data_IF_461891128527
#
_entry.id   IF_461891128527
#
_cell.length_a   1.000
_cell.length_b   1.000
_cell.length_c   1.000
_cell.angle_alpha   90.00
_cell.angle_beta   90.00
_cell.angle_gamma   90.00
#
_symmetry.space_group_name_H-M   'P 1'
#
loop_
_entity.id
_entity.type
_entity.pdbx_description
1 polymer ?
#
# COMPACT_ATOMS: atom_id res chain seq x y z
N UNK A 1 1.86 29.05 13.02
CA UNK A 1 2.97 29.07 12.34
C UNK A 1 4.64 29.16 13.01
N UNK A 2 5.13 28.00 12.94
CA UNK A 2 6.43 28.06 13.63
C UNK A 2 7.21 27.35 12.45
N UNK A 3 7.97 27.91 11.49
CA UNK A 3 8.87 27.64 10.42
C UNK A 3 10.04 26.89 10.96
N UNK A 4 10.00 25.83 10.71
CA UNK A 4 11.30 24.64 10.90
C UNK A 4 11.96 25.61 9.59
N UNK A 5 12.92 25.96 9.56
CA UNK A 5 13.94 26.25 8.46
C UNK A 5 15.01 24.81 8.98
N UNK A 6 14.52 23.78 8.38
CA UNK A 6 15.84 22.56 8.09
C UNK A 6 15.64 22.91 7.03
N UNK A 7 17.00 23.54 6.31
CA UNK A 7 17.67 22.73 4.82
C UNK A 7 18.18 21.18 5.11
N UNK A 8 16.97 20.67 4.16
CA UNK A 8 17.03 19.09 4.22
C UNK A 8 18.36 18.88 2.78
N UNK A 9 19.44 19.06 3.31
CA UNK A 9 20.26 18.94 2.02
C UNK A 9 19.85 17.37 1.91
N UNK A 10 19.14 17.15 0.90
CA UNK A 10 19.86 15.87 0.08
C UNK A 10 21.29 15.84 -0.37
N UNK A 11 21.84 15.01 -0.12
CA UNK A 11 22.98 14.48 -0.23
C UNK A 11 22.95 13.74 -1.44
N UNK A 12 22.69 14.21 -2.69
CA UNK A 12 23.97 13.08 -3.69
C UNK A 12 25.20 12.86 -3.78
N UNK A 13 25.62 11.39 -3.11
CA UNK A 13 26.60 11.07 -3.83
C UNK A 13 26.87 10.64 -5.27
N UNK A 14 28.10 11.64 -5.74
CA UNK A 14 28.40 11.52 -7.15
C UNK A 14 29.56 10.32 -7.23
N UNK A 15 28.51 9.14 -7.41
CA UNK A 15 29.62 8.00 -8.28
C UNK A 15 30.47 8.17 -9.31
N UNK A 16 31.57 7.87 -9.45
CA UNK A 16 32.04 8.01 -10.66
C UNK A 16 32.03 6.62 -11.26
N UNK A 17 31.74 6.76 -12.25
CA UNK A 17 31.83 5.39 -13.25
C UNK A 17 32.92 4.69 -13.33
N UNK A 18 33.60 3.44 -12.44
CA UNK A 18 35.04 2.73 -13.26
C UNK A 18 33.81 1.46 -14.09
N UNK A 19 34.74 1.70 -15.39
CA UNK A 19 34.37 0.88 -16.44
C UNK A 19 34.51 -0.63 -16.31
N UNK A 20 33.66 -1.59 -16.59
CA UNK A 20 34.11 -2.94 -17.17
C UNK A 20 34.51 -3.10 -17.98
N UNK A 21 36.18 -3.53 -17.99
CA UNK A 21 36.92 -4.04 -19.25
C UNK A 21 36.07 -5.59 -19.06
N UNK A 22 35.68 -6.21 -20.13
CA UNK A 22 35.59 -7.66 -20.59
C UNK A 22 36.86 -8.04 -20.89
N UNK A 23 36.92 -9.35 -20.06
CA UNK A 23 37.59 -10.63 -20.34
C UNK A 23 36.93 -11.72 -19.67
N UNK A 24 36.94 -12.43 -21.31
CA UNK A 24 37.07 -13.58 -21.64
C UNK A 24 37.80 -14.57 -20.55
N UNK A 25 37.16 -15.58 -20.04
CA UNK A 25 37.98 -17.18 -20.01
C UNK A 25 36.91 -18.27 -19.88
N UNK A 26 36.55 -19.25 -20.76
CA UNK A 26 36.00 -20.22 -20.97
C UNK A 26 37.08 -21.39 -20.15
N UNK A 27 36.11 -22.37 -19.46
CA UNK A 27 36.78 -23.73 -19.40
C UNK A 27 35.55 -24.44 -18.84
N UNK A 28 35.78 -26.16 -19.83
CA UNK A 28 34.83 -26.93 -19.68
C UNK A 28 35.07 -27.63 -18.37
N UNK A 29 33.83 -28.56 -18.29
CA UNK A 29 33.93 -30.19 -17.95
C UNK A 29 33.04 -30.30 -17.15
N UNK A 30 32.01 -31.08 -17.83
CA UNK A 30 31.38 -32.85 -17.74
C UNK A 30 31.44 -33.64 -16.80
N UNK A 31 30.20 -34.34 -16.81
CA UNK A 31 29.96 -35.48 -16.68
C UNK A 31 29.41 -36.49 -15.36
N UNK A 32 28.02 -36.61 -15.63
CA UNK A 32 27.41 -37.82 -15.10
C UNK A 32 26.82 -38.60 -13.85
N UNK A 33 25.27 -38.41 -14.05
CA UNK A 33 25.30 -40.41 -14.06
C UNK A 33 24.24 -40.68 -13.20
N UNK A 34 22.88 -41.29 -13.47
CA UNK A 34 22.51 -42.60 -12.76
C UNK A 34 21.52 -42.43 -11.66
N UNK A 35 20.39 -42.82 -11.98
CA UNK A 35 19.33 -43.78 -11.96
C UNK A 35 18.49 -44.37 -10.76
N UNK A 36 17.47 -44.16 -11.26
CA UNK A 36 16.85 -45.83 -10.42
C UNK A 36 15.16 -45.15 -9.24
N UNK A 37 13.99 -45.13 -9.52
CA UNK A 37 13.17 -46.29 -9.26
C UNK A 37 12.95 -47.53 -8.19
N UNK A 38 11.76 -47.28 -7.62
CA UNK A 38 10.82 -48.56 -7.20
C UNK A 38 9.53 -47.88 -6.21
N UNK A 39 8.81 -47.89 -6.41
CA UNK A 39 7.92 -49.25 -6.90
C UNK A 39 6.92 -49.20 -5.36
N UNK A 40 5.95 -49.22 -5.39
CA UNK A 40 4.54 -50.24 -5.15
C UNK A 40 4.04 -50.92 -3.12
N UNK A 41 2.82 -50.97 -2.47
CA UNK A 41 1.73 -51.07 -3.47
C UNK A 41 1.12 -51.60 -1.94
N UNK A 42 -0.85 -51.60 -2.32
CA UNK A 42 -1.16 -52.34 -1.47
C UNK A 42 -1.95 -52.09 -0.36
N UNK A 43 -3.42 -51.63 -0.34
CA UNK A 43 -4.65 -52.41 -0.14
C UNK A 43 -5.64 -52.08 0.97
N UNK A 44 -6.98 -52.16 0.55
CA UNK A 44 -8.55 -52.78 0.77
C UNK A 44 -8.73 -52.57 2.22
N UNK A 45 -10.21 -52.25 2.14
CA UNK A 45 -11.37 -52.71 1.79
C UNK A 45 -12.77 -52.73 2.82
N UNK A 46 -13.57 -51.77 2.06
CA UNK A 46 -15.32 -52.48 2.98
C UNK A 46 -15.89 -51.51 3.87
N UNK A 47 -16.78 -50.80 3.02
CA UNK A 47 -18.37 -51.07 3.69
C UNK A 47 -19.30 -50.92 4.53
N UNK A 48 -20.15 -50.24 3.80
CA UNK A 48 -21.79 -49.86 4.37
C UNK A 48 -22.16 -48.72 4.90
N UNK A 49 -22.96 -48.03 4.70
CA UNK A 49 -24.37 -47.59 4.62
C UNK A 49 -24.79 -46.67 6.56
N UNK A 50 -25.11 -45.90 6.71
CA UNK A 50 -26.49 -45.32 7.04
C UNK A 50 -26.86 -44.18 6.90
N UNK A 51 -28.08 -43.77 6.82
CA UNK A 51 -28.68 -42.52 7.14
C UNK A 51 -28.69 -42.00 8.51
N UNK A 52 -29.29 -40.01 8.11
CA UNK A 52 -29.18 -39.77 9.71
C UNK A 52 -29.13 -40.04 10.75
N UNK A 53 -28.47 -37.95 11.62
CA UNK A 53 -28.98 -37.22 12.05
C UNK A 53 -28.08 -36.14 12.44
N UNK A 54 -28.85 -34.89 12.31
CA UNK A 54 -28.02 -33.67 12.97
C UNK A 54 -28.01 -33.51 14.74
N UNK A 55 -26.79 -33.90 14.82
CA UNK A 55 -26.88 -33.95 16.49
C UNK A 55 -25.77 -32.80 16.82
N UNK A 56 -25.72 -31.18 17.32
CA UNK A 56 -24.53 -30.71 18.02
C UNK A 56 -24.40 -31.40 19.17
N UNK A 57 -23.40 -32.31 18.57
CA UNK A 57 -22.09 -32.20 20.07
C UNK A 57 -21.54 -31.04 20.28
N UNK A 58 -21.45 -30.12 21.09
CA UNK A 58 -20.63 -29.29 21.35
C UNK A 58 -19.94 -29.93 22.56
N UNK A 59 -18.94 -29.91 22.24
CA UNK A 59 -17.33 -29.86 23.38
C UNK A 59 -15.81 -30.23 22.42
N UNK A 60 -15.56 -29.10 22.17
CA UNK A 60 -14.19 -29.00 22.22
C UNK A 60 -13.45 -27.95 21.42
N UNK A 61 -13.71 -26.85 22.05
CA UNK A 61 -12.64 -25.11 21.53
C UNK A 61 -13.08 -24.24 22.33
N UNK A 62 -13.24 -24.69 23.66
CA UNK A 62 -13.39 -22.86 24.92
C UNK A 62 -12.28 -22.20 25.05
N UNK A 63 -11.06 -22.89 25.02
CA UNK A 63 -9.40 -22.03 25.40
C UNK A 63 -9.34 -21.08 24.22
N UNK A 64 -9.60 -21.23 23.19
CA UNK A 64 -9.88 -20.02 21.95
C UNK A 64 -10.56 -19.10 22.14
N UNK A 65 -11.85 -19.07 23.15
CA UNK A 65 -12.55 -17.75 22.74
C UNK A 65 -12.52 -16.85 24.34
N UNK A 66 -11.84 -17.68 25.15
CA UNK A 66 -12.21 -16.88 26.48
C UNK A 66 -10.90 -16.16 26.15
N UNK A 67 -9.39 -16.83 25.25
CA UNK A 67 -8.24 -15.82 25.72
C UNK A 67 -8.55 -14.47 24.15
N UNK A 68 -9.33 -15.06 23.25
CA UNK A 68 -10.09 -13.60 22.47
C UNK A 68 -10.93 -12.38 23.35
N UNK A 69 -11.86 -12.92 24.29
CA UNK A 69 -12.45 -12.25 25.12
C UNK A 69 -11.17 -11.42 26.33
N UNK A 70 -10.24 -11.83 26.78
CA UNK A 70 -9.51 -11.42 27.88
C UNK A 70 -8.73 -10.38 27.21
N UNK A 71 -8.57 -10.74 25.82
CA UNK A 71 -7.25 -9.97 25.08
C UNK A 71 -8.13 -8.73 24.66
N UNK A 72 -9.47 -8.76 24.23
CA UNK A 72 -10.51 -7.53 24.41
C UNK A 72 -10.59 -6.65 25.20
N UNK A 73 -10.95 -7.10 26.29
CA UNK A 73 -11.10 -6.01 27.83
C UNK A 73 -9.90 -5.14 27.68
N UNK A 74 -8.13 -4.93 27.70
CA UNK A 74 -7.51 -4.53 28.42
C UNK A 74 -6.94 -3.63 27.33
N UNK A 75 -7.17 -3.77 25.63
CA UNK A 75 -6.35 -3.16 24.82
C UNK A 75 -7.18 -1.95 23.98
N UNK A 76 -7.53 -1.13 24.42
CA UNK A 76 -8.31 0.31 23.83
C UNK A 76 -6.96 0.70 22.43
N UNK A 77 -5.83 0.63 23.19
CA UNK A 77 -4.21 1.09 22.18
C UNK A 77 -2.94 0.06 22.84
N UNK A 78 -3.11 -1.09 23.26
CA UNK A 78 -1.90 -1.42 23.58
C UNK A 78 -2.09 -3.01 22.58
N UNK A 79 -0.99 -3.39 22.23
CA UNK A 79 -0.29 -4.68 21.78
C UNK A 79 -0.94 -6.03 22.05
N UNK A 80 -2.42 -6.11 21.77
CA UNK A 80 -2.55 -7.13 21.77
C UNK A 80 -3.33 -8.37 20.96
N UNK A 81 -3.31 -7.63 19.29
CA UNK A 81 -3.89 -8.75 18.35
C UNK A 81 -2.62 -8.65 16.98
N UNK A 82 -1.56 -8.23 17.17
CA UNK A 82 -0.87 -8.01 16.11
C UNK A 82 -0.98 -9.52 15.78
N UNK A 83 -0.86 -9.38 14.13
CA UNK A 83 -0.79 -10.29 13.60
C UNK A 83 -2.10 -11.35 13.04
N UNK A 84 -2.64 -11.39 14.11
CA UNK A 84 -4.26 -11.56 13.50
C UNK A 84 -5.11 -10.46 12.89
N UNK A 85 -5.35 -11.19 11.40
CA UNK A 85 -6.78 -10.34 10.27
C UNK A 85 -7.27 -11.05 10.17
N UNK A 86 -8.80 -10.59 10.34
CA UNK A 86 -9.87 -11.33 9.79
C UNK A 86 -10.28 -12.97 10.03
N UNK A 87 -9.85 -13.19 11.45
CA UNK A 87 -9.89 -14.44 12.26
C UNK A 87 -8.69 -14.97 11.76
N UNK A 88 -7.66 -15.03 11.09
CA UNK A 88 -6.63 -15.72 10.49
C UNK A 88 -4.97 -14.94 11.46
N UNK A 89 -4.27 -15.93 11.80
CA UNK A 89 -2.77 -15.57 11.37
C UNK A 89 -2.20 -15.34 10.35
N UNK A 90 -1.83 -14.08 10.10
CA UNK A 90 -1.02 -13.66 9.05
C UNK A 90 0.84 -13.22 8.74
N UNK A 91 0.98 -13.63 9.91
CA UNK A 91 2.42 -13.69 10.14
C UNK A 91 3.46 -15.12 9.90
N UNK A 92 4.59 -14.03 8.60
CA UNK A 92 5.80 -15.29 8.42
C UNK A 92 6.89 -14.66 7.93
N UNK A 93 7.79 -15.73 8.53
CA UNK A 93 9.40 -15.75 8.11
C UNK A 93 9.54 -16.29 6.92
N UNK A 94 10.23 -16.31 5.54
CA UNK A 94 10.31 -16.62 4.36
C UNK A 94 8.95 -17.25 4.35
N UNK A 95 8.66 -18.50 3.85
CA UNK A 95 7.85 -19.65 3.36
C UNK A 95 6.98 -20.12 5.18
N UNK A 96 7.70 -19.54 6.54
CA UNK A 96 7.06 -20.56 7.30
C UNK A 96 6.35 -19.55 8.51
N UNK A 97 5.31 -19.66 8.82
CA UNK A 97 4.56 -19.67 10.23
C UNK A 97 5.21 -18.70 11.12
N UNK A 98 5.40 -17.68 11.49
CA UNK A 98 6.12 -16.92 12.68
C UNK A 98 5.44 -17.21 14.21
N UNK A 99 4.69 -18.51 14.50
CA UNK A 99 3.87 -18.01 15.78
C UNK A 99 4.40 -17.10 16.53
N UNK A 100 5.86 -17.11 16.80
CA UNK A 100 6.57 -16.49 18.31
C UNK A 100 6.23 -15.05 18.14
N UNK A 101 6.31 -14.29 16.92
CA UNK A 101 5.88 -12.97 16.43
C UNK A 101 4.27 -12.85 16.89
N UNK A 102 3.49 -13.65 17.53
CA UNK A 102 2.68 -12.89 18.49
C UNK A 102 2.46 -12.34 19.32
N UNK A 103 1.63 -11.06 19.49
CA UNK A 103 1.80 -10.18 20.18
C UNK A 103 3.03 -9.57 20.06
N UNK A 104 4.12 -9.17 19.25
CA UNK A 104 4.92 -8.07 19.14
C UNK A 104 4.53 -7.39 18.46
N UNK A 105 5.64 -5.90 18.27
CA UNK A 105 4.72 -5.02 17.80
C UNK A 105 5.36 -5.23 16.22
N UNK A 106 4.43 -5.08 15.09
CA UNK A 106 5.14 -5.76 13.92
C UNK A 106 6.33 -4.79 13.30
N UNK A 107 6.30 -3.30 13.52
CA UNK A 107 7.01 -2.22 12.89
C UNK A 107 8.44 -2.43 13.65
N UNK A 108 8.63 -3.28 14.75
CA UNK A 108 9.88 -3.37 15.56
C UNK A 108 10.10 -5.25 14.80
N UNK A 109 9.10 -5.89 14.54
CA UNK A 109 9.62 -7.14 14.02
C UNK A 109 10.29 -6.92 12.35
N UNK A 110 9.79 -6.02 11.75
CA UNK A 110 9.80 -5.65 10.19
C UNK A 110 11.13 -4.79 10.45
N UNK A 111 11.63 -3.96 11.47
CA UNK A 111 12.67 -3.33 11.32
C UNK A 111 13.68 -4.51 11.93
N UNK A 112 13.74 -5.34 12.79
CA UNK A 112 15.01 -6.38 13.43
C UNK A 112 15.45 -7.60 11.88
N UNK A 113 14.02 -7.94 11.36
CA UNK A 113 14.26 -8.84 10.26
C UNK A 113 15.32 -8.01 9.25
N UNK A 114 14.83 -6.60 9.09
CA UNK A 114 15.72 -6.06 8.05
C UNK A 114 17.39 -5.87 8.50
N UNK A 115 17.43 -5.58 9.86
CA UNK A 115 19.22 -5.12 10.60
C UNK A 115 19.05 -6.38 10.44
N UNK A 116 19.08 -8.21 10.57
CA UNK A 116 19.70 -8.93 10.42
C UNK A 116 20.15 -9.20 9.08
N UNK A 117 19.05 -9.24 8.33
CA UNK A 117 19.02 -9.03 6.54
C UNK A 117 20.66 -8.53 6.15
N UNK A 118 20.66 -6.81 6.80
CA UNK A 118 21.63 -6.18 6.06
C UNK A 118 23.05 -6.48 6.98
N UNK A 119 23.02 -7.10 8.10
CA UNK A 119 24.33 -7.33 9.13
C UNK A 119 24.98 -8.80 8.42
N UNK A 120 23.93 -9.60 7.66
CA UNK A 120 24.66 -10.97 7.04
C UNK A 120 24.59 -10.58 5.40
N UNK A 121 24.74 -9.72 5.01
CA UNK A 121 24.46 -9.49 3.63
C UNK A 121 25.94 -9.68 3.13
N UNK A 122 26.20 -10.33 1.92
CA UNK A 122 27.24 -10.11 1.51
C UNK A 122 27.35 -9.40 0.41
N UNK A 123 28.88 -8.77 0.40
CA UNK A 123 28.35 -7.59 -0.36
C UNK A 123 29.00 -7.24 -1.46
N UNK A 124 29.50 -8.51 -2.08
CA UNK A 124 29.83 -8.83 -3.46
C UNK A 124 28.55 -9.15 -4.36
N UNK A 125 27.04 -9.28 -3.58
CA UNK A 125 26.11 -8.57 -4.59
C UNK A 125 25.15 -7.63 -3.78
N UNK A 126 24.49 -6.72 -4.95
CA UNK A 126 23.89 -5.90 -4.71
C UNK A 126 22.71 -6.21 -3.87
N UNK A 127 22.00 -5.50 -2.92
CA UNK A 127 21.08 -5.49 -1.84
C UNK A 127 19.54 -4.78 -2.62
N UNK A 128 18.83 -5.64 -2.69
CA UNK A 128 17.31 -5.03 -2.65
C UNK A 128 16.20 -4.88 -1.61
N UNK A 129 15.93 -4.10 -1.15
CA UNK A 129 15.28 -4.47 0.23
C UNK A 129 13.47 -3.83 -0.12
N UNK A 130 12.56 -4.26 -0.26
CA UNK A 130 11.09 -3.50 0.14
C UNK A 130 10.92 -4.34 1.68
N UNK A 131 10.30 -2.78 2.08
CA UNK A 131 9.74 -3.16 3.35
C UNK A 131 8.52 -2.35 3.43
N UNK A 132 7.51 -3.09 3.04
CA UNK A 132 5.99 -2.13 3.40
C UNK A 132 5.66 -2.62 4.42
N UNK A 133 6.23 -1.44 5.66
CA UNK A 133 5.75 -1.37 7.05
C UNK A 133 3.95 -1.45 6.84
N UNK A 134 3.25 -2.52 8.12
CA UNK A 134 1.94 -2.34 8.50
C UNK A 134 1.63 -1.24 9.17
N UNK A 135 2.40 -0.44 9.64
CA UNK A 135 2.69 0.98 10.03
C UNK A 135 2.16 2.09 9.03
N UNK A 136 1.35 3.11 9.29
CA UNK A 136 0.56 3.08 10.39
C UNK A 136 -0.99 3.24 10.00
N UNK A 137 -0.99 1.92 9.33
CA UNK A 137 -2.43 1.37 8.95
C UNK A 137 -3.37 1.14 10.62
N UNK A 138 -4.63 0.57 10.22
CA UNK A 138 -5.14 0.44 11.22
C UNK A 138 -5.09 -1.33 11.19
N UNK A 139 -4.96 -1.85 12.95
CA UNK A 139 -5.68 -1.12 13.71
C UNK A 139 -5.14 -0.11 14.28
N UNK A 140 -5.52 0.68 15.37
CA UNK A 140 -4.69 1.83 15.98
C UNK A 140 -3.83 1.53 17.20
N UNK A 141 -3.02 0.95 17.16
CA UNK A 141 -1.98 -0.03 18.37
C UNK A 141 -0.31 0.86 18.09
N UNK A 142 -0.06 0.65 19.58
CA UNK A 142 1.15 1.13 19.71
C UNK A 142 1.66 1.10 20.62
N UNK A 143 2.97 0.86 20.97
CA UNK A 143 3.49 0.62 22.71
C UNK A 143 2.74 2.17 23.14
N UNK A 144 3.01 2.20 24.59
CA UNK A 144 2.46 3.32 25.32
C UNK A 144 3.68 4.20 25.64
N UNK A 145 5.09 3.83 25.63
CA UNK A 145 5.81 4.94 25.27
C UNK A 145 6.15 6.44 24.24
N UNK A 146 5.38 5.60 23.13
CA UNK A 146 5.18 6.55 22.15
C UNK A 146 3.87 7.59 22.12
N UNK A 147 2.77 6.53 22.38
CA UNK A 147 1.29 7.21 23.01
C UNK A 147 1.69 8.39 24.04
N UNK A 148 2.61 8.48 24.66
CA UNK A 148 2.76 9.21 25.78
C UNK A 148 3.59 10.35 25.56
N UNK A 149 4.28 9.95 24.48
CA UNK A 149 4.97 11.35 23.71
C UNK A 149 4.14 12.89 23.45
N UNK A 150 2.78 12.30 23.29
CA UNK A 150 1.95 13.33 22.61
C UNK A 150 0.80 13.88 23.58
N UNK A 151 0.94 14.33 24.97
CA UNK A 151 -0.13 14.49 26.15
C UNK A 151 -1.10 15.22 25.25
N UNK A 152 -0.43 16.18 24.63
CA UNK A 152 -1.86 17.50 24.04
C UNK A 152 -2.26 17.13 23.01
N UNK A 153 -2.69 16.23 22.60
CA UNK A 153 -3.28 15.75 21.69
C UNK A 153 -4.83 15.47 21.90
N UNK A 154 -5.87 15.66 22.19
CA UNK A 154 -6.82 15.37 23.14
C UNK A 154 -7.47 14.18 21.97
N UNK A 155 -7.34 14.25 20.72
CA UNK A 155 -8.28 12.87 19.92
C UNK A 155 -7.50 11.86 20.23
N UNK A 156 -8.17 10.47 20.57
CA UNK A 156 -7.39 9.49 21.05
C UNK A 156 -6.87 8.64 19.45
N UNK A 157 -7.66 8.79 18.72
CA UNK A 157 -7.12 8.36 17.27
C UNK A 157 -5.94 8.55 16.21
N UNK A 158 -6.21 10.23 16.29
CA UNK A 158 -4.59 11.03 16.08
C UNK A 158 -3.45 10.82 17.07
N UNK A 159 -3.80 11.01 18.49
CA UNK A 159 -2.79 10.51 19.31
C UNK A 159 -2.09 9.39 19.18
N UNK A 160 -2.84 8.09 19.03
CA UNK A 160 -2.31 6.89 18.68
C UNK A 160 -1.59 6.49 17.50
N UNK A 161 -1.79 7.53 16.40
CA UNK A 161 -1.57 7.27 14.57
C UNK A 161 -0.27 8.33 14.78
N UNK A 162 0.02 9.38 16.04
CA UNK A 162 1.14 9.83 15.88
C UNK A 162 2.17 9.58 16.56
N UNK A 163 1.66 8.50 17.78
CA UNK A 163 2.83 7.27 18.47
C UNK A 163 3.03 6.32 17.09
N UNK A 164 2.37 5.88 16.54
CA UNK A 164 3.05 4.54 15.52
C UNK A 164 3.85 5.23 13.80
N UNK A 165 3.45 6.48 13.76
CA UNK A 165 4.85 7.27 12.97
C UNK A 165 5.85 7.68 13.45
N UNK A 166 5.71 8.15 14.87
CA UNK A 166 7.07 8.21 15.32
C UNK A 166 7.92 6.78 15.75
N UNK A 167 6.61 5.62 15.92
CA UNK A 167 7.60 4.22 15.80
C UNK A 167 8.10 3.64 14.87
N UNK A 168 7.53 4.33 13.67
CA UNK A 168 7.99 3.91 12.32
C UNK A 168 9.21 4.88 12.15
N UNK A 169 9.44 6.26 12.51
CA UNK A 169 10.54 7.13 12.46
C UNK A 169 11.71 6.31 13.02
N UNK A 170 11.62 5.94 14.41
CA UNK A 170 12.39 4.76 15.51
C UNK A 170 13.05 3.62 14.54
N UNK A 171 12.13 2.80 13.49
CA UNK A 171 12.68 1.93 12.97
C UNK A 171 12.84 2.40 11.48
N UNK A 172 12.50 2.81 11.07
CA UNK A 172 13.78 3.49 10.07
C UNK A 172 15.11 4.10 10.24
N UNK A 173 15.18 4.44 11.11
CA UNK A 173 16.34 5.30 12.41
C UNK A 173 17.19 3.87 12.75
N UNK A 174 16.74 2.77 12.98
CA UNK A 174 17.89 1.88 12.97
C UNK A 174 17.86 1.04 11.84
N UNK A 175 17.04 1.01 10.45
CA UNK A 175 17.71 0.47 9.35
C UNK A 175 18.98 1.34 9.08
N UNK A 176 18.66 2.47 8.93
CA UNK A 176 19.10 3.12 8.28
C UNK A 176 21.04 3.37 9.30
N UNK A 177 21.02 2.67 10.67
CA UNK A 177 22.39 3.00 10.70
C UNK A 177 22.35 1.06 10.90
N UNK A 178 21.76 0.36 10.79
CA UNK A 178 22.40 -1.06 10.17
C UNK A 178 23.11 -1.18 8.62
N UNK A 179 22.39 0.14 7.83
CA UNK A 179 23.29 0.31 6.92
C UNK A 179 24.57 1.02 7.12
N UNK A 180 24.32 1.74 7.85
CA UNK A 180 26.08 2.55 8.07
C UNK A 180 27.11 1.71 8.70
N UNK A 181 26.20 0.76 9.83
CA UNK A 181 27.44 0.11 10.68
C UNK A 181 27.91 -1.15 9.40
N UNK A 182 27.14 -1.56 8.55
CA UNK A 182 27.45 -2.30 7.32
C UNK A 182 28.44 -1.32 6.57
N UNK A 183 28.33 -0.42 6.46
CA UNK A 183 29.22 0.25 5.53
C UNK A 183 28.49 0.59 4.22
N UNK A 184 26.71 -0.21 4.10
CA UNK A 184 26.42 0.21 2.45
C UNK A 184 25.75 1.46 2.41
N UNK A 185 25.32 2.11 3.66
CA UNK A 185 24.49 3.71 2.99
C UNK A 185 25.37 4.22 2.66
N UNK A 186 26.32 4.56 2.08
CA UNK A 186 26.96 5.54 1.01
C UNK A 186 26.49 5.23 -0.15
N UNK A 187 26.67 3.92 -0.68
CA UNK A 187 26.60 3.17 -1.59
C UNK A 187 24.72 2.83 -2.23
N UNK A 188 23.83 3.41 -1.47
CA UNK A 188 22.25 3.21 -1.31
C UNK A 188 21.65 3.90 -1.55
N UNK A 189 20.44 3.95 -2.77
CA UNK A 189 19.40 4.72 -3.35
C UNK A 189 18.28 4.31 -2.44
N UNK A 190 17.50 4.98 -1.46
CA UNK A 190 16.56 5.01 -0.36
C UNK A 190 15.37 5.93 -0.87
N UNK A 191 14.67 5.09 -0.85
CA UNK A 191 13.17 5.54 -1.24
C UNK A 191 12.30 5.17 -0.32
N UNK A 192 11.20 6.36 0.27
CA UNK A 192 10.27 6.31 0.98
C UNK A 192 9.01 6.86 0.42
N UNK A 193 7.93 6.36 0.45
CA UNK A 193 6.58 6.80 -0.14
C UNK A 193 5.26 5.95 0.44
N UNK A 194 4.62 7.16 0.89
CA UNK A 194 3.39 6.06 1.29
C UNK A 194 2.59 5.55 0.13
N UNK A 195 1.64 4.91 0.92
CA UNK A 195 1.05 4.02 -0.56
C UNK A 195 -0.16 4.45 -1.34
N UNK A 196 -1.07 5.15 0.01
CA UNK A 196 -2.44 6.81 -0.36
C UNK A 196 -2.00 7.51 0.60
N UNK A 197 -3.03 8.52 0.89
CA UNK A 197 -3.11 9.67 1.36
C UNK A 197 -4.07 8.73 2.88
N UNK A 198 -3.74 9.49 4.29
CA UNK A 198 -4.43 9.06 5.50
C UNK A 198 -5.41 9.20 5.66
N UNK A 199 -5.91 8.30 6.53
CA UNK A 199 -7.66 7.94 6.58
C UNK A 199 -7.89 8.71 7.22
N UNK A 200 -8.72 9.77 6.87
CA UNK A 200 -9.06 10.93 8.11
C UNK A 200 -9.79 10.41 9.65
N UNK A 201 -10.64 9.04 9.12
CA UNK A 201 -11.22 8.91 10.30
C UNK A 201 -10.78 7.70 11.28
N UNK A 202 -9.78 7.06 11.21
CA UNK A 202 -8.62 6.44 11.70
C UNK A 202 -7.53 7.57 12.45
N UNK A 203 -7.35 9.07 12.31
CA UNK A 203 -6.43 9.72 12.45
C UNK A 203 -5.18 10.30 11.84
N UNK A 204 -5.45 9.82 10.24
CA UNK A 204 -4.68 10.32 9.24
C UNK A 204 -4.93 11.58 8.82
N UNK A 205 -3.95 12.73 7.97
CA UNK A 205 -4.44 14.12 8.01
C UNK A 205 -3.51 14.36 6.97
N UNK A 206 -4.39 15.08 6.04
CA UNK A 206 -4.06 15.28 4.59
C UNK A 206 -4.00 16.91 4.35
N UNK A 207 -4.05 17.47 5.50
CA UNK A 207 -4.15 19.26 5.32
C UNK A 207 -3.25 19.70 5.05
N UNK A 208 -2.82 20.53 3.87
CA UNK A 208 -4.38 21.49 3.00
C UNK A 208 -4.84 20.43 2.36
N UNK A 209 -4.62 19.37 1.44
CA UNK A 209 -4.85 18.68 0.86
C UNK A 209 -6.37 18.53 0.98
N UNK A 210 -6.98 18.04 -0.17
CA UNK A 210 -8.42 17.66 -0.21
C UNK A 210 -8.81 16.40 -0.04
N UNK A 211 -9.52 15.70 0.71
CA UNK A 211 -9.53 14.36 0.56
C UNK A 211 -8.75 13.59 1.47
N UNK A 212 -8.93 12.13 1.09
CA UNK A 212 -8.05 11.30 2.15
C UNK A 212 -8.38 9.79 1.26
N UNK A 213 -8.00 8.78 2.10
CA UNK A 213 -7.95 7.38 1.45
C UNK A 213 -9.20 7.15 0.87
N UNK A 214 -9.63 6.47 -0.07
CA UNK A 214 -10.96 6.10 -0.64
C UNK A 214 -11.24 7.02 -1.79
N UNK A 215 -10.38 8.25 -1.80
CA UNK A 215 -10.45 9.15 -2.71
C UNK A 215 -9.79 9.70 -3.73
N UNK A 216 -9.64 9.92 -4.63
CA UNK A 216 -9.54 10.39 -5.74
C UNK A 216 -9.10 12.16 -5.97
N UNK A 217 -8.74 12.63 -4.82
CA UNK A 217 -8.38 13.97 -4.40
C UNK A 217 -7.29 14.29 -3.75
N UNK A 218 -6.93 15.19 -3.83
CA UNK A 218 -4.97 15.79 -3.91
C UNK A 218 -4.85 14.70 -2.37
N UNK A 219 -5.47 14.85 -1.53
CA UNK A 219 -5.26 14.51 0.03
C UNK A 219 -5.63 12.65 -0.29
N UNK A 220 -5.96 12.24 -1.11
CA UNK A 220 -6.21 10.87 -1.09
C UNK A 220 -4.85 9.89 -2.13
N UNK A 221 -4.67 11.01 -2.79
CA UNK A 221 -3.51 10.29 -3.94
C UNK A 221 -1.77 10.46 -4.02
N UNK A 222 -1.67 12.09 -3.46
CA UNK A 222 -0.41 13.09 -3.23
C UNK A 222 -0.23 12.38 -2.12
N UNK A 223 1.11 11.64 -2.15
CA UNK A 223 1.72 10.77 -0.83
C UNK A 223 2.94 11.84 -0.47
N UNK A 224 3.63 11.46 1.00
CA UNK A 224 4.99 12.18 1.41
C UNK A 224 5.64 11.11 0.58
N UNK A 225 6.77 11.15 0.00
CA UNK A 225 7.80 10.92 -0.73
C UNK A 225 9.33 11.36 -0.49
N UNK A 226 10.66 10.49 -0.52
CA UNK A 226 11.92 11.32 -0.37
C UNK A 226 12.47 10.27 -1.54
N UNK A 227 13.50 11.44 -2.35
CA UNK A 227 13.75 11.36 -3.83
C UNK A 227 12.48 12.04 -4.22
N UNK A 228 12.48 12.80 -5.30
CA UNK A 228 11.89 13.69 -5.28
C UNK A 228 11.76 14.30 -6.66
N UNK A 229 10.65 14.09 -7.74
CA UNK A 229 10.66 14.66 -8.90
C UNK A 229 9.45 15.72 -9.45
N UNK A 230 9.00 17.25 -9.74
CA UNK A 230 8.38 17.65 -9.87
C UNK A 230 6.96 17.21 -10.44
N UNK A 231 6.58 16.31 -11.12
CA UNK A 231 5.67 15.37 -11.26
C UNK A 231 6.03 14.24 -11.05
N UNK A 232 5.85 12.88 -10.42
CA UNK A 232 5.75 11.58 -10.40
C UNK A 232 5.46 10.54 -9.98
N UNK A 233 4.71 9.29 -10.57
CA UNK A 233 3.81 8.50 -9.89
C UNK A 233 4.48 7.20 -9.39
N UNK A 234 3.68 6.70 -8.27
CA UNK A 234 4.19 5.09 -7.89
C UNK A 234 4.62 4.15 -9.41
N UNK A 235 4.40 4.20 -10.51
CA UNK A 235 5.03 3.15 -11.86
C UNK A 235 5.87 3.86 -12.10
N UNK A 236 6.24 4.66 -11.57
CA UNK A 236 7.55 5.63 -12.12
C UNK A 236 8.86 5.16 -11.75
N UNK A 237 8.83 4.35 -10.48
CA UNK A 237 9.60 3.73 -9.40
C UNK A 237 10.66 2.45 -10.48
N UNK A 238 9.65 2.09 -11.21
CA UNK A 238 10.63 0.67 -11.93
C UNK A 238 11.13 1.03 -12.93
N UNK A 239 11.06 1.83 -13.98
CA UNK A 239 11.77 2.12 -14.96
C UNK A 239 13.22 3.23 -14.40
N UNK A 240 12.51 4.11 -13.41
CA UNK A 240 13.52 4.65 -12.61
C UNK A 240 14.20 3.95 -11.79
N UNK A 241 14.37 3.34 -11.27
CA UNK A 241 15.59 2.27 -10.97
C UNK A 241 16.43 1.66 -11.05
N UNK A 242 15.46 1.12 -12.18
CA UNK A 242 16.21 0.31 -13.46
C UNK A 242 17.29 1.25 -14.03
N UNK A 243 16.71 2.27 -14.24
CA UNK A 243 17.92 3.37 -15.28
C UNK A 243 19.27 3.71 -14.27
N UNK A 244 18.86 3.84 -12.82
CA UNK A 244 19.64 3.72 -11.81
C UNK A 244 20.72 3.05 -11.71
N UNK A 245 20.21 1.59 -11.71
CA UNK A 245 20.82 0.92 -11.54
C UNK A 245 21.98 0.20 -12.44
N UNK A 246 21.49 0.86 -13.79
CA UNK A 246 21.90 0.38 -15.15
C UNK A 246 21.45 -0.82 -16.00
N UNK A 247 20.54 -1.25 -15.25
CA UNK A 247 19.65 -2.43 -15.96
C UNK A 247 19.16 -2.01 -17.08
N UNK A 248 19.04 -2.60 -18.20
CA UNK A 248 18.26 -2.83 -19.19
C UNK A 248 16.61 -3.43 -18.93
N UNK A 249 16.27 -3.17 -19.27
CA UNK A 249 14.52 -3.87 -19.36
C UNK A 249 14.07 -3.38 -20.69
N UNK A 250 12.46 -4.05 -21.13
CA UNK A 250 12.24 -4.14 -22.37
C UNK A 250 10.82 -3.67 -22.48
N UNK A 251 11.15 -2.34 -23.09
CA UNK A 251 10.23 -1.47 -23.24
C UNK A 251 9.02 -1.55 -24.33
N UNK A 252 8.92 -2.74 -24.88
CA UNK A 252 7.51 -3.64 -25.50
C UNK A 252 6.91 -3.88 -24.66
N UNK A 253 6.51 -3.77 -23.27
CA UNK A 253 5.78 -3.97 -22.61
C UNK A 253 4.14 -2.92 -22.15
N UNK A 254 4.31 -2.28 -23.01
CA UNK A 254 3.48 -1.52 -23.16
C UNK A 254 3.17 -0.35 -21.88
N UNK A 255 4.67 -0.15 -21.01
CA UNK A 255 4.69 0.34 -19.77
C UNK A 255 3.83 1.53 -19.00
N UNK A 256 3.48 1.94 -18.29
CA UNK A 256 2.70 3.27 -17.48
C UNK A 256 3.67 4.54 -16.91
N UNK A 257 4.85 3.61 -16.63
CA UNK A 257 5.89 4.12 -15.86
C UNK A 257 6.67 5.15 -17.10
N UNK A 258 7.22 6.27 -16.13
CA UNK A 258 8.42 6.85 -17.07
C UNK A 258 9.73 7.17 -16.33
N UNK A 259 10.71 7.03 -17.10
CA UNK A 259 12.14 7.08 -16.18
C UNK A 259 11.85 8.47 -16.05
N UNK A 260 12.23 8.57 -14.05
CA UNK A 260 12.40 10.40 -13.86
C UNK A 260 14.17 10.39 -13.23
N UNK A 261 15.16 9.56 -13.53
CA UNK A 261 16.37 9.19 -12.74
C UNK A 261 16.87 10.52 -13.17
N UNK A 262 16.84 11.05 -14.30
CA UNK A 262 17.96 12.35 -15.10
C UNK A 262 17.06 13.68 -14.33
N UNK A 263 15.83 13.76 -14.33
CA UNK A 263 15.26 14.52 -13.79
C UNK A 263 15.09 14.77 -12.07
N UNK A 264 15.20 13.71 -11.21
CA UNK A 264 15.70 13.40 -9.82
C UNK A 264 17.37 14.24 -9.60
N UNK A 265 17.88 13.26 -10.41
CA UNK A 265 19.05 13.91 -10.28
C UNK A 265 20.19 14.95 -10.95
N UNK A 266 19.14 15.66 -11.41
CA UNK A 266 19.88 16.94 -12.45
C UNK A 266 18.52 18.30 -11.37
N UNK A 267 17.71 18.17 -10.58
CA UNK A 267 16.46 18.77 -10.35
C UNK A 267 15.52 19.37 -11.72
N UNK A 268 15.71 18.56 -12.50
CA UNK A 268 14.94 19.10 -13.74
C UNK A 268 13.27 18.88 -13.75
N UNK A 269 13.21 19.35 -15.10
CA UNK A 269 11.86 19.09 -15.36
C UNK A 269 11.31 17.23 -15.10
N UNK A 270 9.90 17.18 -14.96
CA UNK A 270 9.65 16.15 -14.66
C UNK A 270 9.51 15.57 -16.52
N UNK A 271 9.72 13.84 -17.32
CA UNK A 271 9.52 13.69 -18.16
C UNK A 271 8.01 13.02 -18.39
N UNK A 272 7.26 13.10 -17.03
CA UNK A 272 6.16 12.72 -16.96
C UNK A 272 5.43 14.36 -17.94
N UNK A 273 4.34 13.66 -18.81
CA UNK A 273 3.23 14.94 -18.77
C UNK A 273 1.81 14.67 -18.35
N UNK A 274 1.49 13.15 -17.96
CA UNK A 274 -0.16 12.79 -17.90
C UNK A 274 -0.05 11.52 -16.73
N UNK A 275 -0.83 11.77 -15.71
CA UNK A 275 -1.26 10.29 -14.58
C UNK A 275 -2.67 10.21 -14.77
N UNK A 276 -2.70 8.69 -14.47
CA UNK A 276 -4.45 8.17 -14.71
C UNK A 276 -4.23 8.07 -12.96
N UNK A 277 -5.06 8.39 -12.35
CA UNK A 277 -5.32 8.33 -11.01
C UNK A 277 -6.16 7.05 -10.72
N UNK A 278 -7.03 6.71 -11.39
CA UNK A 278 -7.72 5.62 -11.51
C UNK A 278 -8.83 5.22 -12.94
N UNK A 279 -9.48 4.36 -13.08
CA UNK A 279 -10.85 4.34 -13.52
C UNK A 279 -11.11 3.24 -12.97
N UNK A 280 -11.82 3.42 -12.18
CA UNK A 280 -12.94 1.79 -11.97
C UNK A 280 -14.32 2.23 -12.20
N UNK A 281 -15.16 1.25 -12.88
CA UNK A 281 -16.45 0.94 -13.23
C UNK A 281 -17.05 0.43 -12.73
N UNK A 282 -16.20 -0.50 -11.51
CA UNK A 282 -16.98 -1.46 -10.54
C UNK A 282 -18.37 -1.02 -10.06
N UNK A 283 -20.01 -1.95 -10.12
CA UNK A 283 -20.77 -1.49 -9.75
C UNK A 283 -20.47 -1.14 -8.20
N UNK A 284 -19.93 -0.65 -7.69
CA UNK A 284 -19.69 -0.40 -6.21
C UNK A 284 -18.73 0.20 -5.47
N UNK A 285 -18.08 1.65 -5.91
CA UNK A 285 -17.20 2.42 -6.15
C UNK A 285 -17.08 2.59 -4.80
N UNK A 286 -16.45 1.99 -3.52
CA UNK A 286 -16.30 2.51 -2.31
C UNK A 286 -15.17 3.99 -2.45
N UNK A 287 -14.22 3.55 -3.91
CA UNK A 287 -13.04 4.73 -4.23
C UNK A 287 -13.83 5.30 -5.17
N UNK A 288 -12.56 6.86 -5.44
CA UNK A 288 -12.67 7.54 -6.43
C UNK A 288 -12.57 6.81 -7.96
N UNK A 289 -13.90 7.02 -9.07
CA UNK A 289 -14.24 6.38 -9.66
C UNK A 289 -13.55 6.91 -11.09
N UNK A 290 -13.28 7.81 -11.07
CA UNK A 290 -11.90 8.11 -12.92
C UNK A 290 -11.53 9.24 -12.57
N UNK A 291 -10.06 9.64 -12.95
CA UNK A 291 -9.53 10.79 -12.55
C UNK A 291 -8.51 10.76 -13.58
N UNK A 292 -7.65 11.92 -14.55
CA UNK A 292 -6.58 12.39 -15.34
C UNK A 292 -6.27 13.51 -14.87
N UNK A 293 -4.42 13.35 -14.81
CA UNK A 293 -4.03 14.79 -14.67
C UNK A 293 -3.23 15.14 -16.05
N UNK A 294 -3.17 16.32 -16.49
CA UNK A 294 -2.68 16.77 -17.96
C UNK A 294 -1.98 18.07 -17.76
N UNK A 295 -0.53 18.02 -18.12
CA UNK A 295 0.69 19.40 -17.23
C UNK A 295 -0.07 19.67 -16.07
N UNK A 296 -0.57 21.24 -16.04
CA UNK A 296 -1.08 21.62 -14.88
C UNK A 296 -2.44 21.28 -14.13
N UNK A 297 -3.35 20.74 -15.29
CA UNK A 297 -5.09 20.27 -14.89
C UNK A 297 -4.94 19.05 -14.54
N UNK A 298 -6.47 18.87 -13.76
CA UNK A 298 -6.65 17.44 -13.01
C UNK A 298 -8.46 17.37 -13.12
N UNK A 299 -8.56 16.58 -13.93
CA UNK A 299 -10.32 16.17 -14.59
C UNK A 299 -10.45 15.57 -13.47
N UNK A 300 -11.81 14.94 -12.86
CA UNK A 300 -12.57 14.15 -12.02
C UNK A 300 -13.75 14.04 -12.18
N UNK A 301 -14.04 12.63 -13.18
CA UNK A 301 -15.62 12.63 -14.05
C UNK A 301 -15.68 11.27 -12.82
N UNK A 302 -17.28 11.63 -12.54
CA UNK A 302 -18.33 10.39 -11.51
C UNK A 302 -17.78 10.29 -10.22
N UNK A 303 -18.10 9.50 -9.17
CA UNK A 303 -17.98 9.72 -7.89
C UNK A 303 -16.37 9.87 -7.51
N UNK A 304 -16.01 11.14 -6.65
CA UNK A 304 -14.68 11.11 -6.63
C UNK A 304 -14.13 10.52 -5.21
N UNK A 305 -14.82 9.76 -4.53
CA UNK A 305 -14.78 8.77 -3.44
C UNK A 305 -15.49 9.31 -2.48
N UNK A 306 -14.90 8.91 -0.71
CA UNK A 306 -15.62 9.39 0.14
C UNK A 306 -14.99 10.38 0.44
N UNK A 307 -14.77 10.92 1.79
CA UNK A 307 -14.35 12.39 2.97
C UNK A 307 -13.88 13.72 1.15
N UNK A 308 -14.72 13.67 0.90
CA UNK A 308 -14.74 14.91 0.21
C UNK A 308 -14.29 16.31 0.95
N UNK A 309 -14.07 16.46 1.51
CA UNK A 309 -13.78 17.69 1.94
C UNK A 309 -12.28 18.34 2.81
N UNK A 310 -11.91 19.03 3.53
CA UNK A 310 -10.65 19.83 3.84
C UNK A 310 -10.43 19.48 5.27
N UNK A 311 -9.96 18.75 5.87
CA UNK A 311 -10.05 18.16 7.07
C UNK A 311 -8.56 18.82 8.09
N UNK A 312 -8.64 19.82 9.26
CA UNK A 312 -7.52 20.27 9.94
C UNK A 312 -7.16 19.20 10.68
N UNK A 313 -5.81 19.21 11.10
CA UNK A 313 -5.23 18.63 12.52
C UNK A 313 -5.79 18.45 13.99
N UNK A 314 -6.84 19.57 14.09
CA UNK A 314 -7.44 19.58 14.95
C UNK A 314 -8.89 18.98 14.93
N UNK A 315 -9.73 19.29 13.36
CA UNK A 315 -10.54 18.84 13.27
C UNK A 315 -10.94 17.72 12.94
N UNK A 316 -11.36 16.86 14.05
CA UNK A 316 -11.27 15.20 12.92
C UNK A 316 -13.14 15.43 12.56
N UNK A 317 -12.75 14.94 11.13
CA UNK A 317 -14.44 14.23 10.66
C UNK A 317 -14.83 13.51 11.81
N UNK A 318 -16.08 13.70 11.86
CA UNK A 318 -16.47 12.42 12.84
C UNK A 318 -17.06 11.79 11.58
N UNK A 319 -16.49 11.36 10.32
CA UNK A 319 -17.14 10.63 9.18
C UNK A 319 -18.15 11.23 8.59
N UNK A 320 -18.09 10.85 7.11
CA UNK A 320 -19.73 10.90 7.20
C UNK A 320 -20.83 10.09 8.07
N UNK A 321 -21.56 10.15 8.75
CA UNK A 321 -22.41 9.59 9.19
C UNK A 321 -23.09 8.31 8.54
N UNK A 322 -22.10 7.96 7.93
CA UNK A 322 -22.68 6.35 7.23
C UNK A 322 -21.59 5.73 7.46
N UNK A 323 -22.04 4.41 8.25
CA UNK A 323 -21.13 3.54 8.12
C UNK A 323 -21.11 2.33 6.99
N UNK A 324 -20.01 1.51 6.70
CA UNK A 324 -19.95 0.85 5.67
C UNK A 324 -20.91 -0.32 5.56
N UNK A 325 -21.82 -0.70 6.37
CA UNK A 325 -22.82 -1.39 6.40
C UNK A 325 -24.20 -0.05 5.65
N UNK A 326 -24.06 0.65 6.12
CA UNK A 326 -25.00 1.58 5.61
C UNK A 326 -24.55 2.22 3.67
N UNK A 327 -23.88 2.20 3.42
CA UNK A 327 -22.88 2.39 2.13
C UNK A 327 -23.47 1.10 1.37
N UNK A 328 -23.25 -0.18 1.93
CA UNK A 328 -23.83 -1.73 1.28
C UNK A 328 -25.54 -1.92 1.42
N UNK A 329 -25.61 -1.28 2.44
CA UNK A 329 -27.37 -1.58 2.44
C UNK A 329 -28.48 -0.56 1.96
N UNK A 330 -27.80 0.31 1.57
CA UNK A 330 -28.39 1.75 0.69
C UNK A 330 -28.64 1.57 -0.85
N UNK A 331 -30.30 1.11 -0.32
CA UNK A 331 -30.61 0.92 -2.00
C UNK A 331 -30.46 2.40 -3.35
N UNK A 332 -30.22 2.75 -2.56
CA UNK A 332 -30.26 4.22 -3.06
C UNK A 332 -28.70 4.52 -3.56
N UNK A 333 -27.67 4.65 -2.91
CA UNK A 333 -25.95 4.20 -3.04
C UNK A 333 -25.53 2.88 -3.98
N UNK A 334 -26.21 1.72 -3.58
CA UNK A 334 -25.93 0.90 -4.79
C UNK A 334 -27.07 1.27 -6.16
N UNK A 335 -28.02 1.24 -6.10
CA UNK A 335 -28.36 1.57 -7.44
C UNK A 335 -27.66 2.73 -8.25
N UNK A 336 -27.06 3.64 -7.73
CA UNK A 336 -26.32 4.82 -8.44
C UNK A 336 -24.79 3.93 -8.78
N UNK A 337 -24.54 3.24 -7.97
CA UNK A 337 -23.23 2.83 -8.22
C UNK A 337 -22.92 1.52 -9.47
N UNK A 338 -24.45 1.14 -9.97
CA UNK A 338 -23.97 0.06 -11.03
C UNK A 338 -23.76 0.97 -12.37
N UNK A 339 -22.78 0.52 -12.85
CA UNK A 339 -22.98 1.03 -14.51
C UNK A 339 -24.09 0.67 -15.40
N UNK A 340 -24.43 1.19 -15.91
CA UNK A 340 -25.88 1.37 -16.87
C UNK A 340 -27.34 1.40 -16.05
N UNK A 341 -27.56 1.81 -15.48
CA UNK A 341 -28.29 2.26 -14.10
C UNK A 341 -28.38 3.57 -13.26
N UNK A 342 -28.92 4.20 -13.40
CA UNK A 342 -28.92 5.92 -12.94
C UNK A 342 -27.57 7.05 -12.90
N UNK A 343 -28.32 8.25 -13.21
CA UNK A 343 -27.75 9.40 -13.71
C UNK A 343 -27.21 10.17 -12.26
N UNK A 344 -26.95 9.65 -11.15
CA UNK A 344 -26.37 9.66 -9.59
C UNK A 344 -25.51 10.04 -9.50
N UNK A 345 -24.18 9.45 -10.05
CA UNK A 345 -22.63 10.04 -9.86
C UNK A 345 -22.49 10.75 -11.56
N UNK A 346 -22.89 10.09 -12.36
CA UNK A 346 -22.70 11.15 -13.46
C UNK A 346 -22.66 12.89 -13.14
N UNK A 347 -23.61 13.30 -11.77
CA UNK A 347 -23.25 14.25 -11.59
C UNK A 347 -21.81 15.35 -10.98
N UNK A 348 -20.80 13.97 -10.61
CA UNK A 348 -19.54 14.73 -10.24
C UNK A 348 -18.90 15.15 -11.35
N UNK A 349 -18.38 16.44 -11.44
CA UNK A 349 -17.73 17.10 -12.74
C UNK A 349 -16.55 17.99 -12.18
N UNK A 350 -15.21 17.95 -12.17
CA UNK A 350 -14.04 18.55 -11.56
C UNK A 350 -13.46 18.91 -12.07
N UNK A 351 -12.60 20.02 -12.88
CA UNK A 351 -11.57 20.43 -13.17
C UNK A 351 -10.87 21.61 -12.30
N UNK A 352 -9.89 20.95 -11.57
CA UNK A 352 -8.63 21.71 -10.79
C UNK A 352 -6.98 22.38 -11.72
N UNK A 353 -6.59 23.17 -11.51
CA UNK A 353 -5.42 24.09 -11.81
C UNK A 353 -4.35 23.30 -10.85
N UNK A 354 -3.44 21.94 -10.71
CA UNK A 354 -3.04 21.79 -9.56
C UNK A 354 -1.91 22.83 -9.21
N UNK A 355 -1.47 23.41 -10.22
CA UNK A 355 -0.20 24.20 -10.11
C UNK A 355 -0.56 25.77 -9.27
N UNK A 356 -1.58 26.18 -9.56
CA UNK A 356 -2.24 27.57 -8.81
C UNK A 356 -2.91 27.17 -7.70
N UNK A 357 -3.83 26.11 -7.75
CA UNK A 357 -4.72 25.14 -6.41
C UNK A 357 -4.02 23.84 -6.16
N UNK A 358 -3.36 23.74 -5.74
CA UNK A 358 -2.88 22.41 -5.30
C UNK A 358 -4.00 21.43 -4.19
N UNK A 359 -4.76 22.04 -4.08
CA UNK A 359 -6.07 22.12 -3.03
C UNK A 359 -6.55 21.43 -3.23
N UNK A 360 -7.32 22.13 -4.44
CA UNK A 360 -8.80 21.90 -5.47
C UNK A 360 -10.15 22.65 -4.93
N UNK A 361 -10.14 24.09 -4.46
CA UNK A 361 -10.80 24.68 -4.03
C UNK A 361 -11.98 25.48 -5.28
N UNK A 362 -10.91 25.18 -6.10
CA UNK A 362 -11.62 25.96 -7.26
C UNK A 362 -11.51 25.50 -8.43
N UNK A 363 -12.79 25.02 -8.24
CA UNK A 363 -13.47 23.83 -9.52
C UNK A 363 -13.77 25.30 -10.93
N UNK A 364 -12.94 24.49 -11.39
CA UNK A 364 -13.00 25.33 -13.17
C UNK A 364 -13.46 24.45 -14.76
N UNK A 365 -14.47 23.59 -14.13
CA UNK A 365 -14.90 22.41 -15.14
C UNK A 365 -15.89 23.41 -16.20
N UNK A 366 -16.98 24.32 -15.76
CA UNK A 366 -17.62 25.32 -16.53
C UNK A 366 -16.96 26.34 -16.80
N UNK A 367 -16.05 26.70 -16.31
CA UNK A 367 -15.17 28.22 -16.68
C UNK A 367 -14.18 27.66 -18.17
N UNK A 368 -13.35 27.00 -17.95
CA UNK A 368 -12.40 25.86 -19.11
C UNK A 368 -13.04 24.98 -19.77
N UNK A 369 -14.02 24.84 -20.85
CA UNK A 369 -14.69 23.92 -21.30
C UNK A 369 -13.96 22.91 -22.60
N UNK A 370 -12.79 24.18 -23.14
CA UNK A 370 -11.96 23.39 -24.06
C UNK A 370 -10.78 22.62 -23.39
N UNK A 371 -10.60 23.12 -22.36
CA UNK A 371 -9.69 22.32 -21.35
C UNK A 371 -10.18 21.44 -20.47
N UNK A 372 -11.12 21.11 -20.37
CA UNK A 372 -12.53 19.81 -19.89
C UNK A 372 -12.56 19.08 -21.08
N UNK A 373 -12.16 19.43 -22.52
CA UNK A 373 -12.89 18.41 -23.56
C UNK A 373 -11.27 18.20 -24.04
N UNK A 374 -10.16 18.61 -23.73
CA UNK A 374 -8.82 18.38 -24.15
C UNK A 374 -8.57 16.88 -22.36
N UNK A 375 -8.98 17.13 -21.73
CA UNK A 375 -8.36 15.68 -20.95
C UNK A 375 -9.16 14.95 -20.84
N UNK A 376 -10.86 15.15 -21.58
CA UNK A 376 -11.91 14.26 -21.65
C UNK A 376 -11.11 13.17 -22.81
N UNK A 377 -10.63 13.95 -23.60
CA UNK A 377 -10.52 13.21 -24.65
C UNK A 377 -9.19 12.67 -24.79
N UNK A 378 -8.10 12.51 -23.64
CA UNK A 378 -7.32 12.36 -23.01
C UNK A 378 -7.59 11.00 -22.59
N UNK A 379 -8.80 11.02 -21.01
CA UNK A 379 -9.16 9.65 -20.64
C UNK A 379 -9.74 8.93 -21.21
N UNK A 380 -10.48 9.24 -22.67
CA UNK A 380 -11.07 8.14 -23.24
C UNK A 380 -9.79 8.05 -24.25
N UNK A 381 -8.96 8.12 -24.40
CA UNK A 381 -7.68 7.35 -24.96
C UNK A 381 -6.94 6.34 -24.18
N UNK A 382 -7.01 6.70 -22.81
CA UNK A 382 -6.62 5.80 -21.80
C UNK A 382 -7.47 4.25 -21.56
N UNK A 383 -9.22 4.95 -21.28
CA UNK A 383 -9.99 3.83 -21.65
C UNK A 383 -10.05 2.81 -23.00
N UNK A 384 -9.37 2.86 -23.52
CA UNK A 384 -9.14 2.11 -24.90
C UNK A 384 -7.66 0.87 -24.18
N UNK A 385 -7.20 1.26 -23.55
CA UNK A 385 -6.75 0.60 -22.68
C UNK A 385 -6.79 -0.24 -21.60
N UNK A 386 -8.39 0.22 -21.24
CA UNK A 386 -8.78 -0.68 -19.79
C UNK A 386 -9.03 -2.14 -19.94
N UNK A 387 -8.47 -2.69 -18.97
CA UNK A 387 -8.94 -4.62 -19.04
C UNK A 387 -10.10 -3.83 -17.62
N UNK A 388 -11.05 -5.49 -18.23
CA UNK A 388 -11.97 -5.85 -17.37
C UNK A 388 -11.56 -5.86 -15.82
N UNK A 389 -12.13 -5.66 -14.59
CA UNK A 389 -11.58 -5.90 -13.45
C UNK A 389 -11.35 -7.33 -12.74
N UNK A 390 -10.57 -7.72 -12.96
CA UNK A 390 -10.68 -9.13 -12.36
C UNK A 390 -11.21 -9.33 -10.97
N UNK A 391 -12.74 -9.23 -10.16
CA UNK A 391 -12.93 -9.08 -8.85
C UNK A 391 -13.86 -10.53 -8.40
N UNK A 392 -12.88 -11.71 -8.06
CA UNK A 392 -14.01 -12.97 -8.23
C UNK A 392 -14.54 -13.12 -6.65
N UNK A 393 -15.79 -13.70 -6.45
CA UNK A 393 -16.14 -13.80 -5.31
C UNK A 393 -15.10 -14.67 -4.55
N UNK A 394 -15.03 -14.10 -2.47
CA UNK A 394 -14.33 -14.85 -2.24
C UNK A 394 -14.70 -16.38 -1.78
N UNK A 395 -13.25 -17.23 -1.78
CA UNK A 395 -13.41 -18.56 -1.91
C UNK A 395 -13.32 -19.31 -0.47
N UNK A 396 -14.59 -19.77 -0.29
CA UNK A 396 -14.35 -20.49 1.04
C UNK A 396 -13.54 -21.12 1.51
N UNK A 397 -12.70 -22.18 0.85
CA UNK A 397 -11.60 -22.58 1.04
C UNK A 397 -10.48 -21.84 1.50
N UNK A 398 -10.08 -20.85 1.25
CA UNK A 398 -9.44 -19.59 1.81
C UNK A 398 -9.50 -19.72 3.31
N UNK A 399 -10.70 -20.01 4.04
CA UNK A 399 -10.82 -19.61 5.35
C UNK A 399 -9.81 -20.36 6.03
N UNK A 400 -9.12 -19.66 6.98
CA UNK A 400 -8.16 -20.07 7.79
C UNK A 400 -8.52 -21.14 8.62
N UNK A 401 -9.41 -21.45 8.97
CA UNK A 401 -10.20 -22.63 9.66
C UNK A 401 -9.83 -23.75 8.83
N UNK A 402 -9.54 -23.99 7.78
CA UNK A 402 -9.18 -25.17 7.26
C UNK A 402 -7.52 -25.27 7.00
N UNK A 403 -6.84 -24.12 7.70
CA UNK A 403 -5.84 -24.07 7.40
C UNK A 403 -4.44 -23.73 9.20
N UNK A 404 -5.53 -24.38 9.61
CA UNK A 404 -4.79 -24.02 11.32
C UNK A 404 -4.62 -22.70 11.67
N UNK A 405 -5.15 -22.30 11.25
CA UNK A 405 -6.21 -20.63 12.00
C UNK A 405 -4.76 -19.80 11.23
N UNK A 406 -4.18 -19.82 9.78
CA UNK A 406 -3.64 -19.30 9.31
C UNK A 406 -4.11 -18.90 8.00
N UNK A 407 -3.44 -17.53 7.31
CA UNK A 407 -4.00 -17.71 6.03
C UNK A 407 -2.67 -18.02 5.08
N UNK A 408 -3.02 -18.96 4.58
CA UNK A 408 -2.21 -19.57 3.54
C UNK A 408 -2.42 -20.09 2.08
N UNK A 409 -2.26 -20.00 1.09
CA UNK A 409 -2.16 -20.56 -0.11
C UNK A 409 -2.33 -21.85 -0.25
N UNK A 410 -2.91 -22.17 -1.32
CA UNK A 410 -3.18 -23.49 -1.81
C UNK A 410 -4.53 -23.93 -1.90
N UNK A 411 -5.28 -23.25 -1.98
CA UNK A 411 -6.96 -23.07 -1.85
C UNK A 411 -7.56 -22.87 -3.08
N UNK A 412 -6.79 -22.21 -4.42
CA UNK A 412 -7.24 -21.93 -5.47
C UNK A 412 -6.78 -22.97 -6.76
#
# INVERSE_FOLDING_TARGET
MIQYEHKLQVTFFKFCKCGFDDDDDDDDDDDDDDDDDDDDDDDDDDDDDNDDDYRDDDDEDDDDDDNKKAIKAKCKYSVCAIHYQAGGFDYRDNKTVNRKAAGNYSTYEFAERAEQIIASHDQTKPLYLYMPFQSVHMPLQVPDKYLNMYPNITNTNRKALSGMVTSLDDAIARVLKALQDKDLYKDSIIVFSADNGGWTTYGGNNYPLRGGKISIFEGGTRVPAFIHSPMMHAVDWFPTLATALGISYNDSLDQDGVDQWEAITTQGASKRSEIVYNMDYHPLPVEGQSAIRVGDYKLIEGYPGMYQGWYKPDDIDQGLNITTAQIINSTSIQQGMMPGQNQAFAVYKYLFNLKDDPTEHNNLYEQLPDVVKQLQGRLQQQRKRYVAPNYPADDPLADPKHHGGVWSPGWC
#
